data_IF_644320366464
#
_entry.id   IF_644320366464
#
_cell.length_a   1.000
_cell.length_b   1.000
_cell.length_c   1.000
_cell.angle_alpha   90.00
_cell.angle_beta   90.00
_cell.angle_gamma   90.00
#
_symmetry.space_group_name_H-M   'P 1'
#
loop_
_entity.id
_entity.type
_entity.pdbx_description
1 polymer ?
#
# COMPACT_ATOMS: atom_id res chain seq x y z
N UNK A 1 -43.72 1.93 18.10
CA UNK A 1 -43.40 1.26 19.64
C UNK A 1 -43.45 2.53 20.09
N UNK A 2 -44.03 2.47 21.55
CA UNK A 2 -44.02 3.92 22.47
C UNK A 2 -43.35 3.98 23.63
N UNK A 3 -42.38 4.77 23.90
CA UNK A 3 -41.43 4.72 25.11
C UNK A 3 -42.19 5.51 26.12
N UNK A 4 -42.34 5.43 27.43
CA UNK A 4 -42.36 6.47 28.37
C UNK A 4 -41.33 5.98 29.65
N UNK A 5 -40.71 7.08 29.81
CA UNK A 5 -39.87 7.56 31.47
C UNK A 5 -40.84 8.32 32.13
N UNK A 6 -40.46 8.18 33.65
CA UNK A 6 -40.74 8.99 34.74
C UNK A 6 -39.83 10.54 34.35
N UNK A 7 -40.61 11.54 33.80
CA UNK A 7 -40.10 12.62 34.05
C UNK A 7 -39.76 12.94 32.60
N UNK A 8 -39.99 12.29 31.76
CA UNK A 8 -39.78 12.78 30.16
C UNK A 8 -40.43 12.68 29.37
N UNK A 9 -40.98 13.56 28.53
CA UNK A 9 -42.27 13.54 27.04
C UNK A 9 -42.02 12.02 26.30
N UNK A 10 -43.08 11.53 26.74
CA UNK A 10 -43.46 10.27 26.09
C UNK A 10 -43.22 10.67 24.46
N UNK A 11 -42.42 9.43 23.59
CA UNK A 11 -41.53 9.34 22.86
C UNK A 11 -42.23 8.06 21.93
N UNK A 12 -42.76 8.43 20.72
CA UNK A 12 -43.00 7.32 19.32
C UNK A 12 -42.32 6.76 18.64
N UNK A 13 -41.66 5.78 18.38
CA UNK A 13 -40.77 5.37 17.12
C UNK A 13 -41.86 4.60 15.95
N UNK A 14 -41.11 5.15 14.93
CA UNK A 14 -41.92 4.48 13.78
C UNK A 14 -40.69 3.38 12.88
N UNK A 15 -40.79 2.52 12.83
CA UNK A 15 -39.77 1.39 12.49
C UNK A 15 -40.48 0.86 11.12
N UNK A 16 -39.57 0.80 10.19
CA UNK A 16 -40.13 -0.07 8.42
C UNK A 16 -40.86 -1.05 8.66
N UNK A 17 -40.08 -2.04 9.99
CA UNK A 17 -40.99 -3.45 10.21
C UNK A 17 -40.51 -3.45 11.57
N UNK A 18 -41.16 -4.78 12.17
CA UNK A 18 -40.34 -5.12 13.77
C UNK A 18 -38.69 -5.70 13.50
N UNK A 19 -37.80 -4.84 14.32
CA UNK A 19 -36.92 -5.13 14.17
C UNK A 19 -35.99 -4.54 13.00
N UNK A 20 -36.71 -3.83 12.21
CA UNK A 20 -36.57 -3.08 11.23
C UNK A 20 -35.74 -1.92 11.78
N UNK A 21 -34.89 -0.86 10.30
CA UNK A 21 -34.29 0.42 11.40
C UNK A 21 -35.78 1.37 11.29
N UNK A 22 -34.97 2.45 12.36
CA UNK A 22 -35.67 3.24 12.81
C UNK A 22 -36.32 4.58 11.36
N UNK A 23 -37.15 4.82 11.06
CA UNK A 23 -37.61 5.68 10.44
C UNK A 23 -38.10 7.19 10.89
N UNK A 24 -38.85 7.43 11.74
CA UNK A 24 -38.93 8.85 12.40
C UNK A 24 -39.00 8.82 13.78
N UNK A 25 -39.05 9.51 15.14
CA UNK A 25 -39.10 9.96 16.46
C UNK A 25 -39.92 11.27 16.46
N UNK A 26 -41.48 10.62 17.03
CA UNK A 26 -42.17 12.22 17.57
C UNK A 26 -42.13 11.75 18.72
N UNK A 27 -41.90 13.34 19.54
CA UNK A 27 -41.83 13.23 20.76
C UNK A 27 -43.53 14.28 21.08
N UNK A 28 -43.89 13.75 22.17
CA UNK A 28 -45.27 14.16 23.00
C UNK A 28 -46.45 13.64 22.04
N UNK A 29 -47.81 14.44 22.92
CA UNK A 29 -48.95 13.75 21.93
C UNK A 29 -49.59 12.52 21.68
N UNK A 30 -50.84 12.21 20.95
CA UNK A 30 -51.25 10.98 20.89
C UNK A 30 -50.22 10.80 19.66
N UNK A 31 -50.70 9.24 19.60
CA UNK A 31 -49.84 8.27 18.58
C UNK A 31 -49.81 8.66 17.47
N UNK A 32 -49.01 9.21 16.76
CA UNK A 32 -48.66 9.76 15.66
C UNK A 32 -49.27 8.70 14.32
N UNK A 33 -49.79 8.95 13.52
CA UNK A 33 -50.17 8.61 12.17
C UNK A 33 -49.34 8.66 10.90
N UNK A 34 -49.43 7.25 9.95
CA UNK A 34 -47.83 7.47 9.40
C UNK A 34 -47.99 8.68 8.56
N UNK A 35 -47.30 9.40 7.75
CA UNK A 35 -47.35 10.18 6.96
C UNK A 35 -46.80 9.66 5.52
N UNK A 36 -46.97 10.66 4.27
CA UNK A 36 -46.36 10.27 3.02
C UNK A 36 -44.86 9.95 3.16
N UNK A 37 -44.20 10.70 4.24
CA UNK A 37 -42.56 10.56 4.14
C UNK A 37 -42.21 9.59 4.76
N UNK A 38 -43.16 9.29 5.78
CA UNK A 38 -43.11 7.96 6.28
C UNK A 38 -43.49 6.61 5.62
N UNK A 39 -43.88 6.83 4.88
CA UNK A 39 -44.38 5.86 3.77
C UNK A 39 -43.00 5.37 2.66
N UNK A 40 -42.64 6.73 2.06
CA UNK A 40 -41.33 6.85 1.09
C UNK A 40 -40.29 6.23 1.89
N UNK A 41 -40.33 6.31 3.13
CA UNK A 41 -38.48 5.77 3.76
C UNK A 41 -38.67 4.67 4.42
N UNK A 42 -39.99 4.18 4.17
CA UNK A 42 -40.48 2.43 4.55
C UNK A 42 -40.07 2.01 3.45
N UNK A 43 -40.27 2.43 2.39
CA UNK A 43 -40.30 1.67 0.85
C UNK A 43 -38.57 2.19 0.29
N UNK A 44 -38.34 2.73 1.15
CA UNK A 44 -36.39 2.66 0.77
C UNK A 44 -35.69 1.81 1.64
N UNK A 45 -36.52 1.61 2.64
CA UNK A 45 -36.01 0.57 3.76
C UNK A 45 -36.35 -0.67 3.26
N UNK A 46 -37.46 -1.02 2.54
CA UNK A 46 -38.08 -2.51 2.19
C UNK A 46 -36.82 -2.74 1.05
N UNK A 47 -36.90 -1.95 0.22
CA UNK A 47 -36.00 -1.93 -1.22
C UNK A 47 -34.45 -3.01 -0.53
N UNK A 48 -33.88 -1.46 0.44
CA UNK A 48 -32.39 -1.62 0.65
C UNK A 48 -32.51 -2.84 1.83
N UNK A 49 -33.89 -3.83 2.22
CA UNK A 49 -33.38 -5.21 3.18
C UNK A 49 -33.99 -6.43 2.12
N UNK A 50 -34.15 -5.97 0.77
CA UNK A 50 -34.22 -7.04 -0.60
C UNK A 50 -33.32 -8.24 -0.32
N UNK A 51 -33.56 -9.08 -0.24
CA UNK A 51 -31.76 -10.45 0.01
C UNK A 51 -31.44 -10.05 -1.76
N UNK A 52 -30.04 -9.84 -1.37
CA UNK A 52 -29.25 -9.96 -2.60
C UNK A 52 -28.99 -10.98 -3.34
N UNK A 53 -29.51 -10.95 -4.63
CA UNK A 53 -30.03 -12.35 -5.69
C UNK A 53 -28.95 -13.37 -5.31
N UNK A 54 -28.85 -14.35 -5.15
CA UNK A 54 -27.02 -15.14 -5.08
C UNK A 54 -27.06 -15.37 -6.55
N UNK A 55 -27.90 -15.12 -7.75
CA UNK A 55 -27.29 -14.91 -9.31
C UNK A 55 -26.56 -13.96 -9.65
N UNK A 56 -26.54 -13.14 -8.89
CA UNK A 56 -25.81 -11.61 -9.33
C UNK A 56 -24.62 -11.58 -8.83
N UNK A 57 -23.81 -10.58 -9.33
CA UNK A 57 -22.03 -10.46 -8.67
C UNK A 57 -22.20 -9.73 -7.36
N UNK A 58 -23.40 -9.08 -6.98
CA UNK A 58 -23.65 -8.58 -5.58
C UNK A 58 -23.84 -9.71 -4.56
N UNK A 59 -24.01 -10.89 -5.19
CA UNK A 59 -24.46 -11.88 -4.44
C UNK A 59 -23.25 -13.12 -4.34
N UNK A 60 -22.63 -12.77 -5.79
CA UNK A 60 -21.61 -13.59 -5.68
C UNK A 60 -20.34 -12.74 -4.83
N UNK A 61 -20.08 -11.64 -4.49
CA UNK A 61 -19.35 -10.66 -3.77
C UNK A 61 -19.43 -11.33 -2.14
N UNK A 62 -21.02 -10.99 -2.34
CA UNK A 62 -21.42 -11.09 -1.02
C UNK A 62 -20.90 -12.65 -0.29
N UNK A 63 -21.22 -14.01 -1.09
CA UNK A 63 -20.63 -15.01 -0.81
C UNK A 63 -19.15 -15.13 -1.08
N UNK A 64 -18.18 -14.60 -1.64
CA UNK A 64 -16.51 -14.08 -2.02
C UNK A 64 -16.07 -13.69 0.08
N UNK A 65 -16.30 -12.80 0.32
CA UNK A 65 -16.06 -12.37 1.41
C UNK A 65 -16.45 -12.65 1.97
N UNK A 66 -17.40 -13.97 2.55
CA UNK A 66 -17.78 -14.82 3.44
C UNK A 66 -16.65 -16.40 3.30
N UNK A 67 -16.10 -16.39 2.06
CA UNK A 67 -15.50 -17.57 2.31
C UNK A 67 -14.08 -17.53 2.40
N UNK A 68 -13.50 -18.89 2.44
CA UNK A 68 -12.28 -19.07 2.84
C UNK A 68 -10.48 -18.17 2.69
N UNK A 69 -11.47 -18.90 1.05
CA UNK A 69 -10.36 -17.47 0.21
C UNK A 69 -10.17 -16.54 0.53
N UNK A 70 -11.52 -15.56 0.83
CA UNK A 70 -11.10 -14.43 1.38
C UNK A 70 -10.55 -14.41 2.93
N UNK A 71 -11.05 -15.04 3.48
CA UNK A 71 -10.56 -14.92 5.23
C UNK A 71 -9.05 -15.30 5.28
N UNK A 72 -8.29 -15.75 4.39
CA UNK A 72 -6.99 -16.52 4.20
C UNK A 72 -6.29 -15.41 3.76
N UNK A 73 -6.91 -14.32 3.57
CA UNK A 73 -6.17 -13.09 2.80
C UNK A 73 -5.59 -12.11 4.09
N UNK A 74 -4.20 -11.73 3.66
CA UNK A 74 -3.62 -10.76 4.51
C UNK A 74 -4.78 -9.62 4.88
N UNK A 75 -4.81 -8.60 6.25
CA UNK A 75 -5.52 -7.29 6.51
C UNK A 75 -5.13 -6.26 5.09
N UNK A 76 -3.82 -6.21 5.18
CA UNK A 76 -3.90 -5.05 3.84
C UNK A 76 -4.57 -5.80 2.43
N UNK A 77 -4.42 -6.94 1.72
CA UNK A 77 -4.60 -8.00 0.70
C UNK A 77 -5.89 -7.13 0.84
N UNK A 78 -6.74 -8.01 1.69
CA UNK A 78 -8.54 -7.91 1.91
C UNK A 78 -8.10 -6.73 1.86
N UNK A 79 -7.99 -5.19 2.26
CA UNK A 79 -8.46 -4.00 2.28
C UNK A 79 -8.10 -3.15 0.75
N UNK A 80 -6.89 -3.44 -0.36
CA UNK A 80 -6.39 -3.35 -1.57
C UNK A 80 -7.92 -4.03 -2.57
N UNK A 81 -7.61 -5.33 -2.23
CA UNK A 81 -8.59 -6.67 -3.12
C UNK A 81 -10.21 -5.97 -2.67
N UNK A 82 -10.79 -5.53 -1.64
CA UNK A 82 -11.59 -4.93 -0.85
C UNK A 82 -12.06 -3.35 -1.84
N UNK A 83 -11.43 -2.87 -1.90
CA UNK A 83 -11.99 -1.70 -2.69
C UNK A 83 -11.87 -1.63 -4.47
N UNK A 84 -11.23 -3.18 -4.92
CA UNK A 84 -11.38 -3.20 -6.23
C UNK A 84 -12.82 -3.94 -6.32
N UNK A 85 -13.08 -4.79 -4.96
CA UNK A 85 -14.28 -5.42 -5.32
C UNK A 85 -15.50 -4.52 -5.45
N UNK A 86 -15.61 -3.60 -4.43
CA UNK A 86 -16.34 -2.38 -4.07
C UNK A 86 -16.96 -1.95 -5.49
N UNK A 87 -15.79 -1.59 -6.72
CA UNK A 87 -15.74 -1.10 -7.79
C UNK A 87 -16.18 -1.66 -8.66
N UNK A 88 -16.39 -3.30 -8.45
CA UNK A 88 -16.90 -4.16 -9.27
C UNK A 88 -18.81 -4.23 -9.12
N UNK A 89 -19.08 -4.17 -7.69
CA UNK A 89 -20.24 -4.36 -7.08
C UNK A 89 -20.78 -3.17 -7.46
N UNK A 90 -20.28 -1.93 -7.79
CA UNK A 90 -20.92 -0.07 -8.15
C UNK A 90 -21.01 -0.66 -9.75
N UNK A 91 -20.24 -1.33 -10.56
CA UNK A 91 -20.49 -1.48 -11.58
C UNK A 91 -21.55 -2.59 -11.82
N UNK A 92 -21.51 -3.43 -11.61
CA UNK A 92 -21.86 -4.92 -12.51
C UNK A 92 -22.85 -5.36 -11.13
N UNK A 93 -23.08 -5.07 -10.16
CA UNK A 93 -23.69 -5.55 -9.17
C UNK A 93 -25.41 -6.29 -9.16
N UNK A 94 -25.74 -5.87 -10.00
CA UNK A 94 -27.11 -6.21 -10.01
C UNK A 94 -27.21 -7.55 -11.39
N UNK A 95 -25.95 -7.48 -12.30
CA UNK A 95 -25.63 -7.95 -13.24
C UNK A 95 -25.51 -9.45 -13.29
N UNK A 96 -27.04 -10.19 -13.62
CA UNK A 96 -26.87 -11.77 -13.22
C UNK A 96 -25.79 -12.50 -14.45
N UNK A 97 -25.67 -13.46 -13.14
CA UNK A 97 -24.00 -14.39 -13.34
C UNK A 97 -23.82 -15.23 -14.90
N UNK A 98 -25.35 -15.43 -15.30
CA UNK A 98 -25.74 -16.21 -16.42
C UNK A 98 -24.95 -15.65 -17.59
N UNK A 99 -25.21 -13.79 -17.55
CA UNK A 99 -24.38 -12.92 -18.70
C UNK A 99 -22.86 -13.25 -18.96
N UNK A 100 -22.34 -13.40 -17.78
CA UNK A 100 -20.84 -14.00 -17.49
C UNK A 100 -20.34 -15.13 -18.29
N UNK A 101 -21.56 -16.00 -18.86
CA UNK A 101 -21.28 -16.75 -19.60
C UNK A 101 -20.67 -16.37 -21.11
N UNK A 102 -21.59 -15.34 -21.23
CA UNK A 102 -21.42 -14.51 -22.81
C UNK A 102 -20.38 -13.92 -23.01
N UNK A 103 -19.57 -14.24 -24.26
CA UNK A 103 -18.21 -14.12 -24.59
C UNK A 103 -18.45 -12.21 -25.22
N UNK A 104 -19.72 -11.99 -25.47
CA UNK A 104 -19.43 -10.72 -25.21
C UNK A 104 -19.44 -9.41 -24.38
N UNK A 105 -19.20 -10.07 -23.03
CA UNK A 105 -18.76 -9.58 -21.81
C UNK A 105 -17.73 -9.23 -22.07
N UNK A 106 -16.76 -10.13 -22.68
CA UNK A 106 -14.99 -9.41 -22.88
C UNK A 106 -15.33 -7.91 -23.14
N UNK A 107 -15.98 -7.65 -24.53
CA UNK A 107 -15.95 -6.50 -24.68
C UNK A 107 -15.91 -5.48 -23.38
N UNK A 108 -16.91 -5.69 -22.60
CA UNK A 108 -17.35 -4.56 -21.78
C UNK A 108 -16.70 -4.96 -20.20
N UNK A 109 -15.82 -5.41 -20.43
CA UNK A 109 -14.66 -5.59 -19.18
C UNK A 109 -13.19 -4.92 -20.08
N UNK A 110 -12.94 -5.36 -21.05
CA UNK A 110 -12.72 -4.36 -21.75
C UNK A 110 -12.45 -3.03 -21.91
N UNK A 111 -13.59 -2.69 -22.66
CA UNK A 111 -13.97 -1.19 -22.18
C UNK A 111 -13.81 -0.34 -20.35
N UNK A 112 -14.26 -0.87 -19.87
CA UNK A 112 -14.09 -0.53 -18.15
C UNK A 112 -12.73 -0.77 -17.84
N UNK A 113 -11.93 -1.53 -18.59
CA UNK A 113 -10.61 -1.41 -18.06
C UNK A 113 -10.13 -0.35 -18.51
N UNK A 114 -10.47 0.21 -20.05
CA UNK A 114 -10.00 1.30 -20.77
C UNK A 114 -10.32 2.73 -19.95
N UNK A 115 -11.44 2.80 -19.76
CA UNK A 115 -11.74 3.90 -19.16
C UNK A 115 -11.12 4.24 -17.77
N UNK A 116 -10.34 3.74 -17.59
CA UNK A 116 -9.70 3.50 -16.28
C UNK A 116 -8.04 3.80 -16.34
N UNK A 117 -7.82 4.12 -17.90
CA UNK A 117 -6.27 4.55 -18.53
C UNK A 117 -5.48 5.27 -18.06
N UNK A 118 -5.76 6.72 -17.24
CA UNK A 118 -5.51 7.17 -16.66
C UNK A 118 -4.71 6.51 -14.60
N UNK A 119 -5.51 5.49 -14.74
CA UNK A 119 -4.60 4.92 -13.44
C UNK A 119 -4.81 3.50 -13.51
N UNK A 120 -3.53 3.04 -14.69
CA UNK A 120 -3.12 2.09 -15.15
C UNK A 120 -3.18 0.32 -14.14
N UNK A 121 -2.13 1.10 -13.19
CA UNK A 121 -2.32 0.11 -11.83
C UNK A 121 -3.74 -0.44 -11.10
N UNK A 122 -4.36 0.96 -10.97
CA UNK A 122 -5.71 0.25 -10.36
C UNK A 122 -6.72 -0.19 -11.25
N UNK A 123 -6.64 0.03 -12.77
CA UNK A 123 -7.60 -0.80 -13.56
C UNK A 123 -7.17 -2.56 -13.57
N UNK A 124 -6.01 -1.81 -13.60
CA UNK A 124 -5.45 -3.86 -13.79
C UNK A 124 -5.81 -4.85 -12.27
N UNK A 125 -5.89 -4.15 -10.90
CA UNK A 125 -6.02 -4.54 -9.73
C UNK A 125 -7.90 -4.94 -9.66
N UNK A 126 -8.43 -3.92 -10.61
CA UNK A 126 -9.71 -3.75 -10.35
C UNK A 126 -10.28 -4.99 -11.43
N UNK A 127 -9.47 -5.27 -12.76
CA UNK A 127 -9.29 -6.89 -13.42
C UNK A 127 -9.00 -8.30 -12.63
N UNK A 128 -7.86 -8.53 -12.10
CA UNK A 128 -7.08 -9.08 -11.65
C UNK A 128 -8.37 -9.60 -10.52
N UNK A 129 -9.03 -8.54 -9.74
CA UNK A 129 -9.98 -8.91 -8.84
C UNK A 129 -11.41 -9.40 -9.40
N UNK A 130 -11.75 -9.07 -10.38
CA UNK A 130 -12.53 -9.32 -11.21
C UNK A 130 -12.51 -10.78 -11.37
N UNK A 131 -11.70 -11.41 -12.36
CA UNK A 131 -10.77 -12.64 -12.51
C UNK A 131 -10.85 -13.58 -11.41
N UNK A 132 -10.74 -13.18 -10.09
CA UNK A 132 -10.58 -14.10 -8.71
C UNK A 132 -11.81 -13.88 -8.64
N UNK A 133 -12.77 -13.38 -8.77
CA UNK A 133 -14.23 -13.38 -8.04
C UNK A 133 -15.45 -14.08 -9.46
N UNK A 134 -14.84 -13.82 -10.90
CA UNK A 134 -15.24 -15.06 -11.82
C UNK A 134 -14.85 -16.54 -11.49
N UNK A 135 -13.23 -16.46 -11.59
CA UNK A 135 -12.65 -17.89 -10.49
C UNK A 135 -13.44 -18.61 -9.48
N UNK A 136 -13.55 -17.93 -8.57
CA UNK A 136 -14.28 -17.64 -7.24
C UNK A 136 -15.98 -19.19 -8.21
N UNK A 137 -16.54 -18.38 -8.92
CA UNK A 137 -17.98 -18.40 -9.13
C UNK A 137 -17.70 -19.68 -10.45
N UNK A 138 -16.60 -19.61 -11.19
CA UNK A 138 -16.47 -20.99 -11.86
C UNK A 138 -16.31 -22.45 -11.15
N UNK A 139 -15.56 -22.22 -9.88
CA UNK A 139 -15.46 -23.61 -9.22
C UNK A 139 -16.63 -23.84 -8.25
N UNK A 140 -17.59 -23.38 -8.18
CA UNK A 140 -18.75 -23.08 -7.27
C UNK A 140 -19.75 -23.83 -8.62
N UNK A 141 -19.59 -23.75 -9.92
CA UNK A 141 -20.84 -24.43 -10.99
C UNK A 141 -21.62 -23.26 -11.50
N UNK A 142 -21.34 -21.83 -10.63
CA UNK A 142 -22.00 -20.32 -11.01
C UNK A 142 -22.08 -19.80 -12.33
N UNK A 143 -20.45 -20.21 -13.13
CA UNK A 143 -19.88 -19.68 -14.33
C UNK A 143 -19.72 -21.20 -15.32
N UNK A 144 -19.60 -21.41 -16.47
CA UNK A 144 -19.28 -22.26 -17.20
C UNK A 144 -17.58 -21.71 -17.21
N UNK A 145 -17.36 -20.72 -17.74
CA UNK A 145 -15.70 -20.07 -18.42
C UNK A 145 -15.59 -18.45 -17.42
N UNK A 146 -14.31 -18.37 -16.90
CA UNK A 146 -13.68 -16.93 -16.50
C UNK A 146 -13.59 -16.18 -17.56
N UNK A 147 -14.84 -15.64 -18.03
CA UNK A 147 -14.01 -14.56 -18.86
C UNK A 147 -13.23 -13.37 -18.96
N UNK A 148 -12.96 -13.50 -17.94
CA UNK A 148 -11.99 -12.04 -17.41
C UNK A 148 -10.55 -12.50 -17.04
N UNK A 149 -10.12 -13.65 -17.34
CA UNK A 149 -9.07 -14.30 -17.76
C UNK A 149 -8.30 -14.22 -18.82
N UNK A 150 -6.94 -13.80 -18.96
CA UNK A 150 -6.16 -13.53 -20.06
C UNK A 150 -6.09 -11.36 -20.56
N UNK A 151 -7.23 -11.35 -20.20
CA UNK A 151 -6.94 -9.40 -20.25
C UNK A 151 -5.66 -9.27 -20.08
N UNK A 152 -5.38 -8.48 -20.75
CA UNK A 152 -4.04 -7.90 -20.83
C UNK A 152 -3.67 -6.55 -19.95
N UNK A 153 -2.45 -6.57 -18.81
CA UNK A 153 -2.65 -5.49 -18.03
C UNK A 153 -2.18 -4.21 -18.65
N UNK A 154 -2.80 -2.68 -18.19
CA UNK A 154 -2.63 -1.65 -18.69
C UNK A 154 -1.06 -1.16 -18.63
N UNK A 155 -0.87 -1.46 -16.56
CA UNK A 155 0.16 -0.88 -16.21
C UNK A 155 1.45 -1.88 -16.82
N UNK A 156 2.97 -0.60 -17.34
CA UNK A 156 4.00 -0.93 -17.67
C UNK A 156 4.82 -0.66 -16.68
N UNK A 157 5.71 -2.12 -16.27
CA UNK A 157 6.32 -1.89 -14.90
C UNK A 157 7.55 -0.82 -15.89
N UNK A 158 7.76 0.11 -15.01
CA UNK A 158 9.65 1.10 -15.31
C UNK A 158 10.28 0.29 -14.20
N UNK A 159 11.31 0.20 -15.41
CA UNK A 159 12.51 -0.33 -14.79
C UNK A 159 12.82 0.85 -13.46
N UNK A 160 12.80 0.53 -12.34
CA UNK A 160 13.66 1.64 -11.13
C UNK A 160 14.82 1.31 -10.42
N UNK A 161 15.59 0.51 -11.18
CA UNK A 161 16.49 -0.04 -10.51
C UNK A 161 17.67 0.74 -10.89
N UNK A 162 17.16 1.98 -11.52
CA UNK A 162 18.38 2.71 -11.83
C UNK A 162 18.31 4.08 -11.38
N UNK A 163 16.77 3.82 -10.21
CA UNK A 163 16.41 5.48 -9.54
C UNK A 163 17.52 4.80 -7.68
N UNK A 164 17.98 6.34 -7.46
CA UNK A 164 18.64 5.96 -6.17
C UNK A 164 18.52 7.76 -5.76
N UNK A 165 18.65 7.67 -4.75
CA UNK A 165 18.87 9.01 -3.96
C UNK A 165 20.58 9.35 -3.97
N UNK A 166 21.06 10.65 -4.59
CA UNK A 166 22.47 10.89 -4.49
C UNK A 166 22.48 12.05 -3.21
N UNK A 167 23.99 11.94 -3.21
CA UNK A 167 24.32 13.33 -1.96
C UNK A 167 23.78 14.61 -2.29
N UNK A 168 23.47 14.65 -3.68
CA UNK A 168 22.74 16.09 -4.14
C UNK A 168 21.17 16.20 -3.58
N UNK A 169 20.62 15.08 -3.48
CA UNK A 169 19.34 14.46 -3.07
C UNK A 169 19.05 14.99 -2.07
N UNK A 170 19.91 14.17 -1.19
CA UNK A 170 20.06 14.18 0.58
C UNK A 170 20.34 15.80 1.11
N UNK A 171 21.17 16.48 0.21
CA UNK A 171 21.29 18.32 0.51
C UNK A 171 20.15 18.74 0.44
N UNK A 172 19.57 18.52 -0.68
CA UNK A 172 17.73 19.07 -0.91
C UNK A 172 17.30 18.63 -0.10
N UNK A 173 17.19 17.40 0.10
CA UNK A 173 16.12 16.59 1.40
C UNK A 173 16.23 17.92 2.45
N UNK A 174 17.29 17.53 3.28
CA UNK A 174 17.96 18.35 4.90
C UNK A 174 18.28 19.58 4.83
N UNK A 175 18.23 20.84 3.34
CA UNK A 175 18.15 21.88 3.64
C UNK A 175 16.77 22.57 3.15
N UNK A 176 15.46 21.49 2.71
CA UNK A 176 14.30 22.43 2.67
C UNK A 176 13.30 22.10 4.17
N UNK A 177 12.93 23.78 4.41
CA UNK A 177 12.33 23.83 5.35
C UNK A 177 11.05 23.22 5.46
N UNK A 178 10.02 22.54 4.36
CA UNK A 178 8.81 21.58 4.52
C UNK A 178 9.06 20.46 5.02
N UNK A 179 10.33 19.63 5.34
CA UNK A 179 10.69 18.55 5.17
C UNK A 179 11.42 18.63 6.52
N UNK A 180 10.08 17.92 7.66
CA UNK A 180 10.43 17.93 8.95
C UNK A 180 11.41 16.82 9.74
N UNK A 181 12.19 17.47 10.74
CA UNK A 181 13.12 16.46 11.06
C UNK A 181 12.85 14.96 11.02
N UNK A 182 11.71 14.26 11.81
CA UNK A 182 10.88 12.92 11.73
C UNK A 182 11.31 11.96 10.52
N UNK A 183 11.13 13.28 9.39
CA UNK A 183 11.42 12.53 7.91
C UNK A 183 12.94 12.10 7.51
N UNK A 184 13.35 13.69 8.18
CA UNK A 184 14.88 13.31 7.77
C UNK A 184 15.76 12.17 8.33
N UNK A 185 15.20 11.52 9.68
CA UNK A 185 15.76 10.56 9.85
C UNK A 185 15.00 9.51 9.59
N UNK A 186 13.42 9.07 8.98
CA UNK A 186 13.55 8.38 8.13
C UNK A 186 14.04 8.01 6.92
N UNK A 187 14.68 9.23 5.87
CA UNK A 187 15.38 8.94 4.86
C UNK A 187 16.90 8.32 5.16
N UNK A 188 17.67 9.26 6.09
CA UNK A 188 18.71 8.43 7.00
C UNK A 188 19.15 7.25 7.44
N UNK A 189 17.81 6.83 7.80
CA UNK A 189 17.94 5.20 8.28
C UNK A 189 17.68 3.99 7.38
N UNK A 190 16.43 4.71 6.11
CA UNK A 190 16.84 3.97 4.75
C UNK A 190 18.13 4.14 4.24
N UNK A 191 18.63 4.96 4.26
CA UNK A 191 19.81 5.24 3.71
C UNK A 191 21.09 4.41 4.02
N UNK A 192 21.27 3.89 5.09
CA UNK A 192 22.27 3.24 6.24
C UNK A 192 21.76 1.77 6.60
N UNK A 193 20.51 1.33 5.99
CA UNK A 193 19.83 0.15 6.22
C UNK A 193 19.68 -0.49 5.56
N UNK A 194 18.75 -0.17 4.72
CA UNK A 194 18.27 -0.64 3.17
C UNK A 194 17.26 -1.22 3.66
N UNK A 195 16.26 -1.09 5.09
CA UNK A 195 15.06 -1.89 5.07
C UNK A 195 14.01 -1.32 4.51
N UNK A 196 12.84 -2.49 4.39
CA UNK A 196 11.67 -2.48 3.33
C UNK A 196 10.81 -0.79 4.65
N UNK A 197 9.90 -0.20 3.97
CA UNK A 197 9.21 0.74 4.79
C UNK A 197 8.18 0.05 5.86
N UNK A 198 7.88 -1.19 5.88
CA UNK A 198 7.11 -1.71 6.95
C UNK A 198 8.04 -1.77 7.78
N UNK A 199 9.43 -2.50 7.70
CA UNK A 199 10.29 -2.86 8.51
C UNK A 199 10.90 -1.77 9.43
N UNK A 200 11.85 -0.84 8.20
CA UNK A 200 11.59 0.62 8.74
C UNK A 200 11.08 1.24 9.80
N UNK A 201 9.90 1.50 9.84
CA UNK A 201 8.76 2.03 11.04
C UNK A 201 8.58 1.18 12.04
N UNK A 202 8.82 -0.04 11.56
CA UNK A 202 9.09 -1.22 12.92
C UNK A 202 9.80 -1.61 13.68
N UNK A 203 11.08 -1.39 13.19
CA UNK A 203 12.49 -1.52 13.82
C UNK A 203 12.52 -1.37 15.06
N UNK A 204 12.55 -1.73 16.17
CA UNK A 204 12.64 -1.61 18.24
C UNK A 204 14.15 -1.70 18.18
N UNK A 205 14.70 -1.11 19.73
CA UNK A 205 16.19 -0.59 19.91
C UNK A 205 16.76 -2.49 20.40
N UNK A 206 15.57 -3.25 20.80
CA UNK A 206 16.09 -4.84 21.34
C UNK A 206 16.33 -5.54 20.05
N UNK A 207 16.35 -4.91 18.44
CA UNK A 207 16.85 -5.57 17.57
C UNK A 207 18.21 -5.15 16.82
N UNK A 208 18.55 -4.15 17.80
CA UNK A 208 19.95 -3.84 16.99
C UNK A 208 21.19 -3.95 18.13
N UNK A 209 21.81 -5.14 18.00
CA UNK A 209 22.82 -5.41 18.96
C UNK A 209 23.98 -4.94 18.14
N UNK A 210 25.57 -5.50 18.92
CA UNK A 210 26.27 -4.52 18.91
C UNK A 210 27.05 -4.19 17.22
N UNK A 211 26.60 -5.78 16.70
CA UNK A 211 27.65 -5.41 15.30
C UNK A 211 26.29 -5.46 14.48
N UNK A 212 25.02 -6.11 14.26
CA UNK A 212 24.13 -6.39 13.29
C UNK A 212 22.75 -5.69 13.96
N UNK A 213 21.92 -5.28 13.50
CA UNK A 213 20.46 -5.24 13.52
C UNK A 213 20.11 -6.67 12.85
N UNK A 214 19.17 -7.25 13.77
CA UNK A 214 18.44 -8.39 13.84
C UNK A 214 17.01 -9.06 13.93
N UNK A 215 16.66 -9.61 12.94
CA UNK A 215 15.19 -9.59 12.66
C UNK A 215 14.10 -10.28 11.74
N UNK A 216 13.16 -10.36 11.90
CA UNK A 216 12.14 -11.25 11.25
C UNK A 216 11.25 -9.97 10.60
N UNK A 217 11.22 -10.39 9.09
CA UNK A 217 10.60 -9.30 7.97
C UNK A 217 9.14 -9.29 8.41
N UNK A 218 8.59 -7.96 8.36
CA UNK A 218 7.20 -7.88 9.44
C UNK A 218 6.52 -8.27 8.03
N UNK A 219 6.49 -8.59 6.69
CA UNK A 219 5.52 -8.69 5.41
C UNK A 219 6.49 -9.88 4.94
N UNK A 220 5.18 -10.96 4.83
CA UNK A 220 5.49 -12.08 4.06
C UNK A 220 5.38 -11.82 2.63
N UNK A 221 7.00 -12.24 2.04
CA UNK A 221 7.37 -12.53 1.03
C UNK A 221 7.81 -13.95 0.28
N UNK A 222 6.56 -14.03 -0.72
CA UNK A 222 6.85 -16.18 -1.11
C UNK A 222 6.27 -16.89 -0.22
N UNK A 223 4.79 -16.20 0.50
CA UNK A 223 4.22 -17.25 1.18
C UNK A 223 5.13 -16.99 3.11
N UNK A 224 6.44 -16.63 3.11
CA UNK A 224 7.44 -17.10 4.23
C UNK A 224 8.07 -15.14 4.62
N UNK A 225 7.83 -15.17 6.15
CA UNK A 225 8.59 -14.52 6.66
C UNK A 225 10.06 -14.73 6.42
N UNK A 226 11.02 -13.71 6.23
CA UNK A 226 12.51 -13.82 6.26
C UNK A 226 13.27 -13.14 7.70
N UNK A 227 14.32 -13.81 7.96
CA UNK A 227 15.15 -13.54 8.52
C UNK A 227 16.10 -12.48 8.18
N UNK A 228 16.16 -11.03 8.18
CA UNK A 228 17.14 -9.97 7.68
C UNK A 228 18.01 -9.84 9.18
N UNK A 229 19.22 -10.08 8.53
CA UNK A 229 20.49 -9.15 9.42
C UNK A 229 21.06 -8.24 8.79
N UNK A 230 21.61 -6.97 9.31
CA UNK A 230 22.30 -6.24 8.54
C UNK A 230 23.58 -5.98 9.45
N UNK A 231 24.48 -5.52 8.69
CA UNK A 231 25.74 -5.53 9.47
C UNK A 231 25.50 -3.81 9.56
N UNK A 232 26.42 -3.50 11.25
CA UNK A 232 26.16 -1.91 11.32
C UNK A 232 27.45 -1.22 11.41
N UNK A 233 27.48 -0.58 10.36
CA UNK A 233 28.65 0.31 9.50
C UNK A 233 28.25 1.41 10.94
N UNK A 234 30.28 2.27 11.24
CA UNK A 234 30.25 3.11 11.64
C UNK A 234 29.38 4.54 11.34
N UNK A 235 29.24 4.53 10.10
CA UNK A 235 28.17 5.36 9.85
C UNK A 235 26.56 5.29 10.68
N UNK A 236 26.22 4.29 10.50
CA UNK A 236 24.88 3.84 11.04
C UNK A 236 24.73 3.78 12.79
N UNK A 237 25.78 3.84 13.23
CA UNK A 237 26.14 3.83 14.80
C UNK A 237 25.77 5.28 15.11
N UNK A 238 26.72 6.46 14.24
CA UNK A 238 26.43 7.57 15.02
C UNK A 238 24.99 8.32 14.63
N UNK A 239 24.59 7.83 13.72
CA UNK A 239 22.78 7.85 12.98
C UNK A 239 22.13 7.16 14.46
N UNK A 240 21.99 6.29 14.65
CA UNK A 240 21.30 4.97 16.04
C UNK A 240 21.86 6.07 17.17
N UNK A 241 22.60 6.71 17.68
CA UNK A 241 22.67 7.25 18.94
C UNK A 241 22.24 9.02 18.58
N UNK A 242 22.52 9.24 17.32
CA UNK A 242 21.52 10.56 17.42
C UNK A 242 20.11 10.08 17.45
N UNK A 243 19.58 9.28 16.76
CA UNK A 243 18.27 8.72 17.28
C UNK A 243 17.60 8.44 18.49
N UNK A 244 18.39 7.94 19.21
CA UNK A 244 18.40 7.78 20.64
C UNK A 244 17.53 9.22 21.36
N UNK A 245 18.32 10.15 20.87
CA UNK A 245 18.31 11.52 21.72
C UNK A 245 16.22 12.07 21.34
N UNK A 246 15.87 11.54 19.99
CA UNK A 246 14.63 12.31 19.96
C UNK A 246 13.32 12.15 20.78
N UNK A 247 12.71 12.46 21.30
CA UNK A 247 11.95 12.68 22.04
C UNK A 247 10.90 11.69 21.99
N UNK A 248 10.21 11.05 23.13
CA UNK A 248 9.42 9.79 22.41
C UNK A 248 8.36 9.47 24.00
N UNK A 249 7.16 9.69 23.66
CA UNK A 249 5.94 9.22 24.71
C UNK A 249 6.51 7.72 25.43
N UNK A 250 6.19 7.96 26.54
CA UNK A 250 6.22 6.70 27.18
C UNK A 250 6.14 5.01 26.51
N UNK A 251 6.65 4.20 26.68
CA UNK A 251 6.32 2.99 26.07
C UNK A 251 6.92 2.57 24.75
N UNK A 252 7.32 3.67 24.00
CA UNK A 252 7.26 3.92 22.02
C UNK A 252 8.59 3.38 22.21
N UNK A 253 8.86 1.93 21.86
CA UNK A 253 10.31 1.29 21.82
C UNK A 253 11.00 1.54 20.01
N UNK A 254 9.96 2.11 19.51
CA UNK A 254 10.72 2.09 17.44
C UNK A 254 11.82 3.00 17.50
N UNK A 255 12.65 2.86 16.89
CA UNK A 255 13.51 3.47 16.23
C UNK A 255 13.58 4.93 15.74
N UNK A 256 12.37 4.80 14.84
CA UNK A 256 11.74 6.48 14.37
C UNK A 256 10.56 6.72 14.89
N UNK A 257 10.39 7.91 15.09
CA UNK A 257 8.87 8.49 15.76
C UNK A 257 8.91 9.38 14.89
N UNK A 258 7.41 10.05 14.79
CA UNK A 258 7.00 11.46 14.40
C UNK A 258 7.11 12.21 15.16
N UNK A 259 7.06 13.54 14.68
CA UNK A 259 7.10 14.73 15.84
C UNK A 259 6.66 14.80 16.82
N UNK A 260 5.20 13.57 16.81
CA UNK A 260 4.74 13.63 18.52
C UNK A 260 5.32 12.59 19.23
N UNK A 261 6.10 12.06 18.80
CA UNK A 261 6.73 11.01 19.82
C UNK A 261 6.22 9.45 19.87
N UNK A 262 5.58 9.54 18.75
CA UNK A 262 4.91 7.80 18.67
C UNK A 262 5.36 7.28 17.30
N UNK A 263 4.94 6.10 17.51
CA UNK A 263 5.11 5.06 16.04
C UNK A 263 4.63 5.34 15.10
N UNK A 264 5.28 5.43 13.77
CA UNK A 264 4.88 5.60 12.01
C UNK A 264 3.73 4.64 12.05
N UNK A 265 2.50 4.83 11.39
CA UNK A 265 1.48 3.97 10.18
C UNK A 265 2.40 4.07 8.94
N UNK A 266 1.70 3.05 8.62
CA UNK A 266 2.85 2.89 7.39
C UNK A 266 2.11 4.30 6.35
N UNK A 267 0.47 4.13 6.42
CA UNK A 267 -0.07 5.37 5.50
C UNK A 267 0.33 6.48 5.67
N UNK A 268 0.69 7.02 7.34
CA UNK A 268 0.94 8.32 7.73
C UNK A 268 2.03 8.74 6.84
N UNK A 269 3.31 7.40 6.77
CA UNK A 269 4.70 7.76 6.70
C UNK A 269 4.65 8.00 5.17
N UNK A 270 3.87 6.76 4.16
CA UNK A 270 3.68 7.08 2.77
C UNK A 270 2.66 8.44 2.15
N UNK A 271 2.11 8.89 2.51
CA UNK A 271 1.48 10.16 2.54
C UNK A 271 2.40 11.51 2.89
N UNK A 272 2.67 11.29 4.29
CA UNK A 272 3.65 12.91 4.89
C UNK A 272 5.07 12.33 4.13
N UNK A 273 5.52 11.32 3.42
CA UNK A 273 6.59 11.28 2.98
C UNK A 273 6.97 11.91 1.43
N UNK A 274 5.66 11.33 0.54
CA UNK A 274 5.38 11.32 -0.63
C UNK A 274 5.04 13.29 -0.93
N UNK A 275 4.35 13.53 0.21
CA UNK A 275 4.09 15.37 0.04
C UNK A 275 5.45 16.07 0.54
N UNK A 276 6.16 15.35 0.94
CA UNK A 276 7.09 16.24 0.99
C UNK A 276 8.19 15.87 0.00
N UNK A 277 8.47 15.15 -0.76
CA UNK A 277 9.32 14.91 -2.11
C UNK A 277 8.81 15.69 -3.11
N UNK A 278 7.52 15.76 -3.05
CA UNK A 278 6.78 17.04 -3.91
C UNK A 278 7.14 18.48 -3.70
N UNK A 279 7.17 18.83 -2.77
CA UNK A 279 7.36 20.14 -2.01
C UNK A 279 8.80 20.30 -2.65
N UNK A 280 9.86 19.49 -2.28
CA UNK A 280 11.44 19.40 -2.54
C UNK A 280 11.56 19.42 -3.95
N UNK A 281 10.70 18.99 -5.18
CA UNK A 281 10.85 18.76 -6.10
C UNK A 281 11.92 17.59 -6.83
N UNK A 282 11.97 16.59 -6.18
CA UNK A 282 12.99 15.74 -6.34
C UNK A 282 12.38 14.45 -6.85
N UNK A 283 13.43 14.44 -8.36
CA UNK A 283 12.72 13.66 -9.36
C UNK A 283 13.94 13.03 -9.84
N UNK A 284 13.95 12.07 -10.68
CA UNK A 284 15.01 11.10 -11.42
C UNK A 284 14.96 11.82 -12.80
N UNK A 285 15.62 12.26 -13.49
CA UNK A 285 15.52 12.09 -14.90
C UNK A 285 16.51 11.00 -15.72
N UNK A 286 15.82 10.19 -16.64
CA UNK A 286 16.59 9.44 -17.47
C UNK A 286 16.61 10.09 -18.81
N UNK A 287 17.86 9.07 -19.63
CA UNK A 287 18.35 9.25 -20.26
C UNK A 287 18.00 10.21 -21.31
N UNK A 288 16.46 10.29 -21.71
CA UNK A 288 15.69 10.38 -23.04
C UNK A 288 14.91 11.78 -21.98
N UNK A 289 15.12 12.20 -20.60
CA UNK A 289 14.93 13.32 -20.07
C UNK A 289 13.48 13.53 -19.47
N UNK A 290 12.80 11.97 -19.27
CA UNK A 290 11.80 11.66 -18.67
C UNK A 290 11.87 12.11 -17.12
N UNK A 291 10.98 13.11 -16.17
CA UNK A 291 10.80 13.05 -14.88
C UNK A 291 10.11 12.11 -14.00
N UNK A 292 10.50 11.45 -13.74
CA UNK A 292 10.03 10.31 -12.38
C UNK A 292 10.26 10.67 -10.94
N UNK A 293 9.46 10.91 -9.96
CA UNK A 293 9.20 11.30 -8.68
C UNK A 293 9.85 10.06 -8.21
N UNK A 294 10.71 10.69 -7.18
CA UNK A 294 11.91 9.44 -6.59
C UNK A 294 10.57 9.26 -5.30
N UNK A 295 10.78 8.33 -4.68
CA UNK A 295 10.15 7.94 -3.37
C UNK A 295 11.12 6.80 -2.35
N UNK A 296 10.27 6.48 -1.15
CA UNK A 296 11.77 6.04 -0.02
C UNK A 296 11.97 4.88 -0.66
N UNK A 297 11.27 4.43 -1.74
CA UNK A 297 11.84 2.48 -1.80
C UNK A 297 13.21 3.05 -2.11
N UNK A 298 13.50 4.15 -2.84
CA UNK A 298 14.69 4.37 -4.12
C UNK A 298 16.11 4.38 -3.71
N UNK A 299 15.32 4.91 -2.00
CA UNK A 299 16.63 5.03 -0.78
C UNK A 299 17.67 3.68 -0.92
N UNK A 300 16.77 2.27 -0.76
CA UNK A 300 17.45 1.16 -0.97
C UNK A 300 18.62 0.88 -1.89
N UNK A 301 18.33 1.37 -3.05
CA UNK A 301 19.49 1.51 -4.08
C UNK A 301 20.97 2.08 -3.84
N UNK A 302 20.56 3.49 -3.19
CA UNK A 302 21.79 4.37 -2.44
C UNK A 302 22.41 3.14 -1.08
N UNK A 303 21.57 2.50 -0.56
CA UNK A 303 22.07 1.73 0.64
C UNK A 303 23.11 0.86 -0.23
N UNK A 304 22.29 -0.24 -0.91
CA UNK A 304 22.91 -1.04 -2.04
C UNK A 304 24.42 -0.70 -2.76
N UNK A 305 24.19 0.34 -3.33
CA UNK A 305 26.29 1.49 -3.64
C UNK A 305 26.73 1.44 -2.54
N UNK A 306 26.18 1.92 -1.21
CA UNK A 306 27.39 1.95 -0.07
C UNK A 306 28.02 0.32 0.18
N UNK A 307 26.76 -0.33 0.34
CA UNK A 307 27.75 -1.96 0.27
C UNK A 307 28.23 -2.39 -0.63
N UNK A 308 28.52 -1.90 -2.00
CA UNK A 308 29.49 -1.94 -2.86
C UNK A 308 30.46 -1.35 -2.93
N UNK A 309 30.51 -0.16 -2.43
CA UNK A 309 31.92 0.90 -2.65
C UNK A 309 32.37 1.29 -0.86
N UNK A 310 31.95 0.03 0.21
CA UNK A 310 32.27 0.86 1.60
C UNK A 310 34.00 0.04 1.56
N UNK A 311 34.74 0.83 1.98
CA UNK A 311 36.03 0.65 2.45
C UNK A 311 36.15 -0.85 3.40
N UNK A 312 36.49 -2.01 2.91
CA UNK A 312 36.74 -3.23 3.34
C UNK A 312 35.86 -4.18 3.16
N UNK A 313 34.71 -3.87 2.59
CA UNK A 313 33.55 -4.68 2.50
C UNK A 313 33.93 -5.13 0.55
N UNK A 314 34.48 -6.22 0.91
CA UNK A 314 34.26 -6.95 -0.77
C UNK A 314 32.88 -7.94 -1.21
N UNK A 315 31.96 -7.55 -0.89
CA UNK A 315 30.61 -7.77 -1.22
C UNK A 315 30.55 -8.26 -2.44
N UNK A 316 30.43 -9.76 -2.58
CA UNK A 316 29.74 -10.04 -4.29
C UNK A 316 28.45 -9.32 -4.27
N UNK A 317 27.51 -9.66 -6.03
CA UNK A 317 26.47 -9.10 -6.13
C UNK A 317 25.05 -10.43 -5.53
N UNK A 318 25.94 -11.39 -5.55
CA UNK A 318 25.23 -12.56 -4.51
C UNK A 318 24.96 -12.43 -2.89
N UNK A 319 25.96 -11.60 -2.41
CA UNK A 319 25.74 -11.29 -0.55
C UNK A 319 25.19 -10.30 -0.32
N UNK A 320 25.36 -9.27 -1.64
CA UNK A 320 24.72 -7.49 -1.62
C UNK A 320 23.12 -8.27 -1.59
N UNK A 321 22.70 -9.40 -2.72
CA UNK A 321 21.02 -9.68 -2.73
C UNK A 321 20.39 -10.47 -1.68
N UNK A 322 21.72 -11.06 -1.20
CA UNK A 322 21.00 -12.15 0.10
C UNK A 322 20.41 -11.12 1.29
N UNK A 323 21.68 -10.06 1.70
CA UNK A 323 21.05 -8.92 2.93
C UNK A 323 19.91 -8.21 2.23
N UNK A 324 19.84 -7.96 0.78
CA UNK A 324 19.04 -7.10 0.56
C UNK A 324 17.23 -7.20 0.13
N UNK A 325 17.06 -9.02 0.07
CA UNK A 325 15.91 -9.62 -0.28
C UNK A 325 15.80 -9.21 -2.06
N UNK A 326 17.06 -9.50 -2.47
CA UNK A 326 17.08 -8.85 -4.33
C UNK A 326 18.00 -10.22 -4.84
N UNK A 327 17.27 -9.91 -6.26
CA UNK A 327 18.13 -10.85 -6.83
C UNK A 327 19.74 -10.58 -7.29
N UNK A 328 20.14 -11.24 -7.62
CA UNK A 328 21.97 -10.93 -7.82
C UNK A 328 21.63 -9.97 -8.84
N UNK A 329 20.99 -10.17 -10.23
CA UNK A 329 21.15 -9.29 -11.65
C UNK A 329 20.33 -8.10 -11.45
N UNK A 330 19.55 -7.72 -10.42
CA UNK A 330 19.20 -6.72 -9.92
C UNK A 330 20.41 -5.70 -9.45
N UNK A 331 21.27 -6.60 -8.52
CA UNK A 331 22.09 -5.89 -7.83
C UNK A 331 23.35 -5.76 -9.16
N UNK A 332 23.61 -6.03 -9.94
CA UNK A 332 24.55 -5.60 -10.88
C UNK A 332 24.43 -4.94 -11.55
N UNK A 333 23.01 -5.31 -11.83
CA UNK A 333 22.69 -3.69 -12.78
C UNK A 333 22.87 -2.13 -12.07
N UNK A 334 22.37 -2.76 -10.93
CA UNK A 334 22.77 -1.17 -10.17
C UNK A 334 24.36 -1.47 -10.03
N UNK A 335 24.76 -2.42 -9.98
CA UNK A 335 26.49 -2.10 -9.62
C UNK A 335 27.09 -1.00 -11.36
N UNK A 336 26.57 -1.51 -12.42
CA UNK A 336 26.76 -1.00 -13.25
C UNK A 336 26.71 0.02 -13.72
N UNK A 337 25.54 0.39 -13.11
CA UNK A 337 25.23 2.39 -13.40
C UNK A 337 25.80 3.17 -12.74
N UNK A 338 25.93 3.22 -10.77
CA UNK A 338 26.10 3.36 -10.20
C UNK A 338 27.87 3.20 -10.15
N UNK A 339 28.61 2.18 -9.85
CA UNK A 339 30.07 1.85 -9.37
C UNK A 339 30.99 1.83 -10.35
N UNK A 340 30.56 1.16 -11.28
CA UNK A 340 31.27 0.80 -12.49
C UNK A 340 31.73 1.98 -13.60
N UNK A 341 30.25 2.91 -13.64
CA UNK A 341 30.59 4.08 -14.43
C UNK A 341 31.03 5.38 -14.03
N UNK A 342 31.00 5.19 -12.89
CA UNK A 342 31.85 6.12 -11.89
C UNK A 342 33.20 5.74 -11.69
N UNK A 343 33.57 4.92 -11.42
CA UNK A 343 35.12 4.11 -11.42
C UNK A 343 36.10 4.36 -12.37
N UNK A 344 34.92 3.60 -13.82
CA UNK A 344 36.15 4.19 -15.52
C UNK A 344 35.80 5.38 -15.28
N UNK A 345 34.88 6.56 -14.92
CA UNK A 345 35.06 7.88 -15.16
C UNK A 345 35.79 8.61 -14.28
N UNK A 346 36.25 8.46 -13.18
CA UNK A 346 37.46 8.91 -12.37
C UNK A 346 39.02 8.09 -12.64
N UNK A 347 38.81 6.76 -13.33
CA UNK A 347 39.56 5.96 -14.08
C UNK A 347 40.89 6.84 -15.06
N UNK A 348 38.93 7.41 -15.83
CA UNK A 348 40.01 8.14 -16.67
C UNK A 348 40.18 9.62 -16.69
N UNK A 349 39.35 10.76 -15.94
CA UNK A 349 39.86 11.22 -15.27
C UNK A 349 41.42 11.81 -14.80
N UNK A 350 41.67 10.43 -14.17
CA UNK A 350 43.25 10.24 -13.48
C UNK A 350 44.16 10.31 -14.42
N UNK A 351 43.85 9.28 -15.60
CA UNK A 351 44.99 8.98 -17.29
C UNK A 351 44.65 10.26 -18.07
N UNK A 352 43.64 11.76 -17.84
CA UNK A 352 43.92 12.77 -18.82
C UNK A 352 44.16 13.73 -17.92
N UNK A 353 44.66 13.82 -16.32
CA UNK A 353 45.34 14.79 -15.47
C UNK A 353 46.50 14.04 -15.23
N UNK A 354 47.02 12.85 -15.72
CA UNK A 354 48.17 12.51 -15.92
C UNK A 354 49.51 12.30 -16.80
N UNK A 355 48.49 13.27 -18.46
CA UNK A 355 49.46 13.74 -19.19
C UNK A 355 49.82 14.91 -19.34
#
# INVERSE_FOLDING_TARGET
MTSRKAGKPVRHYIYAWRGGPRIRTVEGGPKPTITKADIIAIGAALEAAKPVPKDTVAGLATSYRASPEWKALEASTRDTWGRALDKIEAKWGEVPLRLWCNPRMVTQIVKWRDSMAETPRAADIAIAQLTRLLEFARLRGQVTVNIASGIPTLYRNAQRAEIIWTDEDFATWNSHDKVVQSLRDVAALAAQTGLRRADLIGLTWSEIGDVAITRIARKKSRGKRRRVVMPILPTLQLLLDDLKTRPRKSGVETVLVTSHGTPWSGNGLSGSFGKAVRETDLHHVDSDGEKRWKHLHDIRGTYATKLMTAPGLNLTDKEIGNLMGWSPEQVAEIRAHYVDDAAIVVALGRRLLGA
#
